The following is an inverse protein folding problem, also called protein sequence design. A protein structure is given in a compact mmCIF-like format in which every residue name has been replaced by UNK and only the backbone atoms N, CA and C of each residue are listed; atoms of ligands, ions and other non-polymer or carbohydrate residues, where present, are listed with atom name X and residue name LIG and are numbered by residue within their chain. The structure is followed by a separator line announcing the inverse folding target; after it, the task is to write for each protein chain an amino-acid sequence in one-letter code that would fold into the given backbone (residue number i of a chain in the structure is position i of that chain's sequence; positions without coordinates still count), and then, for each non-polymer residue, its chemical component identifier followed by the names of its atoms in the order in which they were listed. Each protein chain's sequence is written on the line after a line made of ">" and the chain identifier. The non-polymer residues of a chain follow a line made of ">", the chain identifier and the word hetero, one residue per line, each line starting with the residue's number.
data_IF_323452016277
#
_entry.id   IF_323452016277
#
_cell.length_a   1.000
_cell.length_b   1.000
_cell.length_c   1.000
_cell.angle_alpha   90.00
_cell.angle_beta   90.00
_cell.angle_gamma   90.00
#
_symmetry.space_group_name_H-M   'P 1'
#
loop_
_entity.id
_entity.type
_entity.pdbx_description
1 polymer ?
#
# COMPACT_ATOMS: atom_id res chain seq x y z
N UNK A 1 -28.52 4.41 8.47
CA UNK A 1 -28.29 4.01 9.44
C UNK A 1 -26.65 4.40 10.28
N UNK A 2 -26.99 5.48 10.25
CA UNK A 2 -25.55 5.89 11.09
C UNK A 2 -25.55 4.98 12.37
N UNK A 3 -24.57 3.21 12.91
CA UNK A 3 -24.33 2.76 13.64
C UNK A 3 -23.42 3.43 14.65
N UNK A 4 -24.32 4.26 15.95
CA UNK A 4 -23.93 4.84 16.79
C UNK A 4 -23.38 3.56 17.86
N UNK A 5 -22.62 4.16 18.40
CA UNK A 5 -21.69 3.03 19.51
C UNK A 5 -20.89 1.81 19.64
N UNK A 6 -20.70 1.30 18.03
CA UNK A 6 -19.35 0.33 18.02
C UNK A 6 -17.86 1.27 18.02
N UNK A 7 -17.49 1.39 19.34
CA UNK A 7 -16.06 1.61 19.82
C UNK A 7 -15.07 0.40 19.29
N UNK A 8 -15.02 -0.24 18.13
CA UNK A 8 -14.42 -1.55 17.91
C UNK A 8 -13.08 -1.14 18.81
N UNK A 9 -12.87 -1.51 19.82
CA UNK A 9 -11.76 -2.01 20.37
C UNK A 9 -10.98 -2.69 19.59
N UNK A 10 -9.55 -2.60 18.72
CA UNK A 10 -8.72 -3.27 17.89
C UNK A 10 -8.54 -4.80 18.26
N UNK A 11 -8.64 -5.59 18.44
CA UNK A 11 -8.56 -6.96 18.54
C UNK A 11 -7.16 -6.91 18.77
N UNK A 12 -6.24 -6.21 20.08
CA UNK A 12 -4.81 -6.27 19.75
C UNK A 12 -4.24 -7.35 20.73
N UNK A 13 -3.66 -8.66 19.45
CA UNK A 13 -3.61 -9.58 19.95
C UNK A 13 -1.84 -9.15 20.21
N UNK A 14 -1.03 -8.82 21.31
CA UNK A 14 -0.06 -8.56 21.69
C UNK A 14 1.03 -10.21 21.30
N UNK A 15 0.80 -10.45 19.84
CA UNK A 15 1.88 -12.04 19.64
C UNK A 15 2.83 -11.15 20.37
N UNK A 16 4.14 -12.03 20.68
CA UNK A 16 5.11 -11.65 20.98
C UNK A 16 6.11 -11.86 19.46
N UNK A 17 6.50 -10.73 18.85
CA UNK A 17 6.81 -10.66 17.39
C UNK A 17 8.36 -10.62 17.24
N UNK A 18 8.89 -11.41 16.18
CA UNK A 18 9.91 -12.13 16.24
C UNK A 18 10.40 -10.84 14.31
N UNK A 19 11.23 -9.84 15.02
CA UNK A 19 12.01 -9.34 13.97
C UNK A 19 12.58 -10.10 13.29
N UNK A 20 12.73 -10.72 11.80
CA UNK A 20 13.90 -11.36 11.25
C UNK A 20 15.41 -10.51 10.79
N UNK A 21 16.15 -11.20 11.00
CA UNK A 21 17.30 -10.98 10.16
C UNK A 21 17.98 -9.69 9.71
N UNK A 22 18.59 -8.76 10.02
CA UNK A 22 19.07 -7.74 8.70
C UNK A 22 19.51 -8.33 7.37
N UNK A 23 18.82 -7.54 6.76
CA UNK A 23 18.95 -8.16 5.11
C UNK A 23 18.27 -8.44 4.63
N UNK A 24 16.65 -8.89 5.08
CA UNK A 24 15.46 -9.26 5.09
C UNK A 24 14.76 -8.08 4.63
N UNK A 25 13.64 -7.80 3.87
CA UNK A 25 13.40 -6.77 3.50
C UNK A 25 11.77 -7.05 2.81
N UNK A 26 10.78 -6.87 3.02
CA UNK A 26 9.38 -6.69 2.66
C UNK A 26 9.19 -5.52 1.76
N UNK A 27 8.99 -5.55 0.34
CA UNK A 27 8.67 -4.70 -0.87
C UNK A 27 7.45 -5.20 -1.09
N UNK A 28 6.39 -3.72 -1.26
CA UNK A 28 4.76 -3.88 -1.85
C UNK A 28 4.81 -3.30 -3.07
N UNK A 29 4.11 -4.00 -3.36
CA UNK A 29 3.29 -3.27 -4.92
C UNK A 29 2.33 -2.32 -4.40
N UNK A 30 2.00 -1.24 -5.13
CA UNK A 30 0.82 -0.51 -4.94
C UNK A 30 -0.14 -0.90 -5.13
N UNK A 31 -1.48 -1.04 -5.13
CA UNK A 31 -2.87 -1.83 -5.46
C UNK A 31 -4.03 -1.52 -5.46
N UNK A 32 -3.87 0.24 -4.98
CA UNK A 32 -5.31 0.84 -4.42
C UNK A 32 -6.14 -0.65 -3.94
N UNK A 33 -7.51 -0.31 -4.06
CA UNK A 33 -8.10 -1.80 -3.75
C UNK A 33 -8.09 -3.22 -3.75
N UNK A 34 -7.15 -3.16 -4.20
CA UNK A 34 -6.41 -4.88 -4.69
C UNK A 34 -5.92 -4.93 -3.41
N UNK A 35 -5.13 -3.67 -3.08
CA UNK A 35 -4.14 -3.39 -0.97
C UNK A 35 -4.48 -4.20 -0.40
N UNK A 36 -5.73 -4.60 -0.24
CA UNK A 36 -6.61 -5.09 0.54
C UNK A 36 -6.16 -7.39 0.13
N UNK A 37 -5.90 -7.82 -0.52
CA UNK A 37 -5.11 -8.79 -0.69
C UNK A 37 -3.48 -8.54 0.28
N UNK A 38 -2.93 -7.38 -0.07
CA UNK A 38 -1.75 -7.10 0.86
C UNK A 38 -1.97 -7.11 2.32
N UNK A 39 -3.01 -6.46 2.78
CA UNK A 39 -3.48 -6.11 4.28
C UNK A 39 -3.73 -7.88 4.38
N UNK A 40 -4.43 -8.68 3.89
CA UNK A 40 -4.50 -10.19 4.35
C UNK A 40 -3.02 -11.08 4.87
N UNK A 41 -2.51 -10.82 3.76
CA UNK A 41 -0.73 -11.16 3.72
C UNK A 41 0.21 -10.38 5.01
N UNK A 42 -0.26 -9.54 5.58
CA UNK A 42 0.21 -8.78 6.59
C UNK A 42 -0.52 -9.55 8.17
N UNK A 43 -1.62 -10.13 7.86
CA UNK A 43 -2.71 -10.69 8.81
C UNK A 43 -1.51 -12.16 9.08
N UNK A 44 -1.19 -12.61 8.43
CA UNK A 44 -0.66 -14.14 8.01
C UNK A 44 0.69 -13.69 8.51
N UNK A 45 1.33 -12.85 8.37
CA UNK A 45 2.77 -12.57 9.27
C UNK A 45 2.57 -11.96 10.92
N UNK A 46 1.69 -11.74 10.77
CA UNK A 46 1.24 -10.97 12.46
C UNK A 46 0.96 -12.14 13.21
N UNK A 47 -0.02 -13.58 12.45
CA UNK A 47 -0.27 -14.46 13.03
C UNK A 47 0.48 -15.43 13.62
N UNK A 48 1.71 -15.11 12.40
CA UNK A 48 3.06 -15.65 12.79
C UNK A 48 3.75 -15.35 13.66
N UNK A 49 3.76 -14.29 14.12
CA UNK A 49 4.39 -13.11 14.58
C UNK A 49 5.66 -12.66 13.84
N UNK A 50 5.41 -12.77 12.88
CA UNK A 50 6.92 -11.88 12.22
C UNK A 50 7.00 -10.30 11.88
N UNK A 51 8.04 -9.73 11.68
CA UNK A 51 7.86 -8.66 11.82
C UNK A 51 8.96 -8.22 10.94
N UNK A 52 9.35 -7.76 9.44
CA UNK A 52 10.20 -7.39 8.79
C UNK A 52 10.98 -5.87 9.28
N UNK A 53 12.52 -6.16 9.24
CA UNK A 53 13.21 -5.06 9.79
C UNK A 53 13.29 -3.98 8.83
N UNK A 54 13.13 -4.16 7.63
CA UNK A 54 12.84 -3.18 6.84
C UNK A 54 11.74 -3.60 5.41
N UNK A 55 10.79 -2.54 5.39
CA UNK A 55 10.00 -2.31 4.54
C UNK A 55 9.71 -1.14 4.04
N UNK A 56 9.42 -1.21 2.08
CA UNK A 56 9.14 -0.66 1.47
C UNK A 56 7.99 -0.56 0.95
N UNK A 57 6.83 0.46 0.47
CA UNK A 57 5.78 0.53 0.03
C UNK A 57 5.67 2.05 -0.60
N UNK A 58 4.63 1.54 -1.23
CA UNK A 58 4.22 2.95 -2.41
C UNK A 58 2.83 2.56 -2.11
N UNK A 59 1.67 3.78 -2.03
CA UNK A 59 0.24 3.76 -2.22
C UNK A 59 -0.87 3.50 -1.21
N UNK A 60 -1.90 2.15 -1.52
CA UNK A 60 -2.77 1.67 -0.82
C UNK A 60 -1.46 0.50 0.56
N UNK A 61 -0.33 0.11 -0.14
CA UNK A 61 0.12 -0.60 0.83
C UNK A 61 0.89 -0.02 1.80
N UNK A 62 1.40 1.26 1.51
CA UNK A 62 2.35 1.95 2.66
C UNK A 62 0.65 2.26 3.97
N UNK A 63 -0.44 2.31 3.62
CA UNK A 63 -1.75 2.77 4.36
C UNK A 63 -1.86 1.10 5.19
N UNK A 64 -1.57 0.44 4.87
CA UNK A 64 -2.08 -0.69 5.04
C UNK A 64 -1.11 -1.49 5.79
N UNK A 65 0.10 -1.25 5.93
CA UNK A 65 1.47 -1.06 6.69
C UNK A 65 1.52 -1.03 8.32
N UNK A 66 0.97 0.15 8.32
CA UNK A 66 0.67 0.92 9.28
C UNK A 66 0.35 -0.10 10.62
N UNK A 67 -0.86 -0.35 10.24
CA UNK A 67 -1.21 -1.36 11.70
C UNK A 67 -0.92 -2.96 11.64
N UNK A 68 0.03 -2.98 10.84
CA UNK A 68 1.02 -3.87 10.65
C UNK A 68 2.13 -4.24 11.41
N UNK A 69 2.94 -2.98 11.12
CA UNK A 69 3.78 -2.11 11.66
C UNK A 69 3.53 -2.42 13.61
N UNK A 70 2.19 -1.76 13.63
CA UNK A 70 1.78 -1.42 14.93
C UNK A 70 1.05 -2.95 15.69
N UNK A 71 1.21 -3.55 15.17
CA UNK A 71 0.57 -5.02 15.82
C UNK A 71 -0.70 -5.49 15.51
N UNK A 72 -1.72 -4.25 15.15
CA UNK A 72 -3.22 -4.84 14.95
C UNK A 72 -3.47 -5.83 14.33
N UNK A 73 -3.41 -6.73 14.61
CA UNK A 73 -4.09 -7.74 13.66
C UNK A 73 -5.75 -8.02 13.22
N UNK A 74 -5.77 -7.59 12.19
CA UNK A 74 -7.53 -7.82 11.64
C UNK A 74 -7.78 -6.29 11.33
N UNK A 75 -7.41 -5.22 12.16
CA UNK A 75 -7.56 -4.08 11.76
C UNK A 75 -7.88 -3.53 10.03
N UNK A 76 -7.24 -4.09 9.40
CA UNK A 76 -7.64 -3.81 7.60
C UNK A 76 -8.74 -4.39 7.37
N UNK A 77 -9.16 -5.40 8.03
CA UNK A 77 -10.31 -6.24 7.74
C UNK A 77 -11.44 -5.54 8.32
N UNK A 78 -11.44 -5.02 9.42
CA UNK A 78 -12.42 -4.33 10.36
C UNK A 78 -12.48 -2.87 9.29
N UNK A 79 -11.81 -2.29 8.38
CA UNK A 79 -11.99 -0.88 7.36
C UNK A 79 -12.64 -2.03 6.61
N UNK A 80 -12.62 -2.73 5.91
CA UNK A 80 -13.36 -3.31 4.68
C UNK A 80 -14.98 -3.38 5.25
N UNK A 81 -15.36 -4.54 6.29
CA UNK A 81 -16.38 -4.95 6.78
C UNK A 81 -17.46 -3.73 7.17
N UNK A 82 -16.76 -2.42 7.52
CA UNK A 82 -17.16 -1.89 8.57
C UNK A 82 -17.76 -0.33 7.67
N UNK A 83 -16.60 0.00 6.97
CA UNK A 83 -16.27 1.26 6.46
C UNK A 83 -16.50 1.46 4.69
N UNK A 84 -15.89 0.25 4.23
CA UNK A 84 -15.42 0.36 2.64
C UNK A 84 -17.29 0.69 1.94
N UNK A 85 -18.37 -0.29 2.28
CA UNK A 85 -19.50 0.45 2.01
C UNK A 85 -20.30 1.57 2.43
N UNK A 86 -19.60 2.07 2.70
CA UNK A 86 -20.09 3.70 3.64
C UNK A 86 -19.92 4.82 2.11
N UNK A 87 -21.11 5.40 1.63
CA UNK A 87 -21.07 6.21 0.62
C UNK A 87 -19.87 7.79 0.62
N UNK A 88 -19.48 7.24 1.76
CA UNK A 88 -18.01 8.92 2.32
C UNK A 88 -17.49 8.48 1.66
N UNK A 89 -17.04 6.46 1.58
CA UNK A 89 -15.54 6.18 1.46
C UNK A 89 -15.28 6.19 0.33
N UNK A 90 -15.80 5.80 -1.23
CA UNK A 90 -15.20 6.27 -2.31
C UNK A 90 -16.60 6.61 -2.88
N UNK A 91 -16.43 7.64 -3.83
CA UNK A 91 -17.78 7.05 -5.17
C UNK A 91 -17.56 8.85 -6.01
N UNK A 92 -18.48 8.74 -6.86
CA UNK A 92 -18.71 10.14 -8.04
C UNK A 92 -18.93 11.47 -7.08
N UNK A 93 -19.71 11.27 -6.33
CA UNK A 93 -19.99 12.53 -5.36
C UNK A 93 -18.81 13.01 -4.30
N UNK A 94 -18.25 11.88 -4.00
CA UNK A 94 -16.56 12.56 -3.48
C UNK A 94 -16.09 13.14 -4.63
N UNK A 95 -15.86 13.06 -5.65
CA UNK A 95 -14.98 13.45 -7.18
C UNK A 95 -15.59 15.11 -7.21
N UNK A 96 -17.18 15.38 -6.87
CA UNK A 96 -17.63 16.35 -6.93
C UNK A 96 -17.26 17.54 -5.91
N UNK A 97 -17.40 17.11 -4.43
CA UNK A 97 -17.72 17.96 -3.57
C UNK A 97 -15.83 17.89 -3.04
N UNK A 98 -14.47 16.94 -3.30
CA UNK A 98 -13.64 17.14 -2.70
C UNK A 98 -12.44 17.26 -3.70
N UNK A 99 -12.71 16.36 -5.10
CA UNK A 99 -11.94 16.59 -6.27
C UNK A 99 -11.18 15.13 -5.84
N UNK A 100 -11.80 14.35 -5.56
CA UNK A 100 -11.05 13.12 -4.89
C UNK A 100 -12.16 12.28 -4.71
N UNK A 101 -11.89 10.59 -5.67
CA UNK A 101 -13.15 9.82 -6.08
C UNK A 101 -12.91 9.14 -4.26
N UNK A 102 -11.79 9.01 -3.65
CA UNK A 102 -11.64 8.27 -2.59
C UNK A 102 -11.79 9.71 -1.35
N UNK A 103 -12.77 9.66 -0.52
CA UNK A 103 -12.50 10.84 0.46
C UNK A 103 -11.66 10.61 1.33
N UNK A 104 -10.28 11.61 1.40
CA UNK A 104 -9.40 11.28 1.83
C UNK A 104 -8.99 11.93 3.58
N UNK A 105 -10.35 12.70 3.80
CA UNK A 105 -10.54 13.27 4.82
C UNK A 105 -11.21 12.24 5.90
N UNK A 106 -12.53 11.21 5.08
CA UNK A 106 -12.61 10.09 5.99
C UNK A 106 -12.53 8.72 6.42
N UNK A 107 -11.52 8.73 5.11
CA UNK A 107 -10.16 7.34 4.99
C UNK A 107 -9.35 7.75 6.03
N UNK A 108 -8.47 8.80 5.94
CA UNK A 108 -6.86 8.66 6.35
C UNK A 108 -7.13 9.86 7.93
N UNK A 109 -8.37 10.39 8.26
CA UNK A 109 -8.52 11.34 9.19
C UNK A 109 -10.08 10.91 9.96
N UNK A 110 -10.57 10.41 9.76
CA UNK A 110 -11.73 10.19 10.51
C UNK A 110 -11.95 8.88 10.99
N UNK A 111 -11.64 7.65 10.04
CA UNK A 111 -11.56 6.49 10.28
C UNK A 111 -10.45 6.39 11.75
N UNK A 112 -9.17 6.64 11.50
CA UNK A 112 -7.80 6.24 11.73
C UNK A 112 -8.23 6.92 13.43
N UNK A 113 -8.69 8.14 13.44
CA UNK A 113 -8.97 9.52 14.85
C UNK A 113 -10.03 9.09 15.79
N UNK A 114 -11.08 8.46 15.31
CA UNK A 114 -12.57 8.40 15.38
C UNK A 114 -12.84 7.22 16.26
N UNK A 115 -12.75 6.31 15.06
CA UNK A 115 -12.95 4.84 15.40
C UNK A 115 -12.85 3.73 15.20
N UNK A 116 -11.30 3.29 14.49
CA UNK A 116 -10.63 2.31 14.02
C UNK A 116 -9.00 2.72 14.62
N UNK A 117 -8.92 3.15 15.65
CA UNK A 117 -7.38 4.06 15.99
C UNK A 117 -5.78 3.44 15.76
N UNK A 118 -5.38 3.54 14.84
CA UNK A 118 -3.68 3.65 15.11
C UNK A 118 -3.38 3.75 16.30
N UNK A 119 -2.34 2.45 16.71
CA UNK A 119 -1.43 2.27 17.93
C UNK A 119 -0.18 2.89 17.59
N UNK A 120 -0.42 4.34 17.61
CA UNK A 120 1.22 5.05 17.67
C UNK A 120 2.38 4.86 18.37
N UNK A 121 2.07 4.58 19.65
CA UNK A 121 2.96 3.95 20.35
C UNK A 121 3.60 2.70 20.21
N UNK A 122 2.60 1.64 19.52
CA UNK A 122 3.23 0.69 19.23
C UNK A 122 4.13 0.67 17.75
N UNK A 123 3.45 1.08 17.01
CA UNK A 123 3.85 2.06 15.83
C UNK A 123 5.50 2.37 15.99
N UNK A 124 5.85 3.50 16.75
CA UNK A 124 6.71 4.28 17.39
C UNK A 124 7.76 3.18 17.70
N UNK A 125 7.49 2.47 18.56
CA UNK A 125 8.31 1.57 19.19
C UNK A 125 8.78 0.29 18.63
N UNK A 126 8.32 0.18 17.10
CA UNK A 126 9.33 -0.51 16.66
C UNK A 126 10.85 -0.20 16.01
N UNK A 127 12.10 -1.15 16.46
CA UNK A 127 13.07 -0.31 15.69
C UNK A 127 13.12 -1.08 14.20
N UNK A 128 12.33 -1.00 13.17
CA UNK A 128 12.49 -1.16 12.14
C UNK A 128 12.63 0.20 10.80
N UNK A 129 13.16 0.12 9.71
CA UNK A 129 13.30 0.86 8.50
C UNK A 129 12.02 0.51 7.77
N UNK A 130 11.11 1.87 7.88
CA UNK A 130 9.72 1.60 7.26
C UNK A 130 9.75 2.76 6.22
N UNK A 131 9.97 2.64 4.80
CA UNK A 131 9.66 3.63 3.90
C UNK A 131 8.02 3.83 2.66
N UNK A 132 7.69 4.64 3.22
CA UNK A 132 6.76 5.41 2.04
C UNK A 132 7.35 6.46 0.93
N UNK A 133 7.16 5.54 -0.56
CA UNK A 133 7.23 6.63 -1.72
C UNK A 133 6.26 7.18 -2.15
N UNK A 134 6.29 8.50 -2.66
CA UNK A 134 5.63 9.31 -3.23
C UNK A 134 6.15 9.89 -4.43
N UNK A 135 5.90 10.45 -6.17
CA UNK A 135 5.83 10.92 -6.55
C UNK A 135 6.50 12.54 -6.57
N UNK A 136 7.22 12.74 -6.86
CA UNK A 136 7.18 14.25 -6.83
C UNK A 136 6.87 14.92 -8.12
N UNK A 137 5.83 15.68 -8.38
CA UNK A 137 5.30 16.29 -10.06
C UNK A 137 6.40 16.87 -10.35
N UNK A 138 7.20 17.37 -9.97
CA UNK A 138 8.06 18.66 -10.76
C UNK A 138 9.64 17.49 -11.12
N UNK A 139 9.89 16.24 -10.38
CA UNK A 139 10.81 15.76 -11.04
C UNK A 139 10.77 14.51 -11.50
N UNK A 140 9.24 14.16 -11.46
CA UNK A 140 8.80 12.60 -11.78
C UNK A 140 9.66 11.34 -11.13
N UNK A 141 9.90 11.89 -9.88
CA UNK A 141 10.93 10.70 -9.61
C UNK A 141 10.44 10.42 -7.99
N UNK A 142 10.48 9.08 -7.81
CA UNK A 142 10.33 8.88 -6.35
C UNK A 142 10.91 9.55 -5.24
N UNK A 143 9.88 10.37 -3.86
CA UNK A 143 10.71 10.29 -2.82
C UNK A 143 10.08 9.56 -1.49
N UNK A 144 11.41 9.33 -0.83
CA UNK A 144 11.03 8.29 0.20
C UNK A 144 10.70 8.95 1.37
N UNK A 145 10.07 8.91 2.21
CA UNK A 145 9.53 9.32 3.65
C UNK A 145 10.27 8.37 4.61
N UNK A 146 10.89 8.37 5.41
CA UNK A 146 11.04 7.42 6.54
C UNK A 146 9.89 7.15 7.52
N UNK A 147 9.79 6.31 7.97
CA UNK A 147 8.60 6.03 9.41
C UNK A 147 8.87 7.10 10.22
N UNK A 148 9.43 7.96 10.75
CA UNK A 148 9.46 8.87 11.54
C UNK A 148 8.86 10.36 10.57
N UNK A 149 8.60 10.30 9.27
CA UNK A 149 7.75 11.10 8.72
C UNK A 149 6.29 10.89 8.61
N UNK A 150 6.13 9.34 9.20
CA UNK A 150 5.01 9.41 8.86
C UNK A 150 3.94 9.48 10.21
N UNK A 151 3.16 10.48 10.48
CA UNK A 151 2.85 11.04 11.66
C UNK A 151 1.31 10.45 11.68
N UNK A 152 0.53 10.82 12.92
CA UNK A 152 -0.43 11.24 12.97
C UNK A 152 -1.69 11.25 12.07
N UNK A 153 -0.86 12.84 11.48
CA UNK A 153 -1.94 13.38 10.31
C UNK A 153 -1.80 12.75 8.78
N UNK A 154 -1.00 11.46 8.92
CA UNK A 154 -0.91 10.70 8.05
C UNK A 154 -0.67 11.43 6.49
N UNK A 155 -0.10 12.69 6.39
CA UNK A 155 0.37 13.47 5.18
C UNK A 155 0.52 12.74 4.27
N UNK A 156 2.22 12.09 5.03
CA UNK A 156 2.96 11.14 3.38
C UNK A 156 2.02 10.07 3.25
N UNK A 157 1.56 9.28 3.99
CA UNK A 157 0.44 8.66 3.39
C UNK A 157 -0.61 8.58 2.30
N UNK A 158 -1.45 9.93 2.69
CA UNK A 158 -2.15 10.55 1.45
C UNK A 158 -1.31 10.74 0.37
N UNK A 159 -0.10 11.52 0.65
CA UNK A 159 0.99 11.56 -0.59
C UNK A 159 0.53 10.37 -1.33
N UNK A 160 1.52 9.44 -0.74
CA UNK A 160 1.72 7.99 -1.30
C UNK A 160 0.29 7.30 -1.86
N UNK A 161 -0.86 7.85 -1.59
CA UNK A 161 -1.75 7.39 -2.20
C UNK A 161 -3.00 8.30 -3.00
N UNK A 162 -2.20 9.48 -3.23
CA UNK A 162 -2.86 10.38 -4.20
C UNK A 162 -3.08 9.95 -6.09
N UNK A 163 -4.30 9.56 -6.14
CA UNK A 163 -3.95 8.45 -7.60
C UNK A 163 -4.08 10.11 -8.34
N UNK A 164 -3.35 10.54 -9.29
CA UNK A 164 -3.71 11.17 -10.72
C UNK A 164 -4.78 11.23 -11.75
N UNK A 165 -5.56 12.34 -11.44
CA UNK A 165 -7.42 12.27 -12.10
C UNK A 165 -8.33 12.22 -10.86
N UNK A 166 -7.95 11.32 -9.95
CA UNK A 166 -8.63 10.71 -9.06
C UNK A 166 -8.91 11.37 -7.52
N UNK A 167 -7.45 12.07 -7.58
CA UNK A 167 -7.27 12.74 -5.94
C UNK A 167 -6.19 13.70 -6.43
N UNK A 168 -6.27 15.10 -5.58
CA UNK A 168 -5.82 16.45 -5.46
C UNK A 168 -4.36 15.93 -5.52
N UNK A 169 -3.40 16.75 -5.58
CA UNK A 169 -1.86 16.85 -5.59
C UNK A 169 -1.44 17.49 -4.27
N UNK A 170 -0.61 16.48 -3.59
CA UNK A 170 -0.46 16.65 -1.99
C UNK A 170 0.85 17.46 -1.53
N UNK A 171 0.83 19.10 -1.00
CA UNK A 171 2.38 19.47 -0.50
C UNK A 171 2.63 18.98 0.61
N UNK A 172 3.64 18.63 0.57
CA UNK A 172 4.20 18.39 2.04
C UNK A 172 5.85 18.28 1.79
N UNK A 173 6.17 19.14 3.05
CA UNK A 173 8.06 19.26 2.83
C UNK A 173 8.32 19.78 1.85
N UNK A 174 7.90 20.87 1.54
CA UNK A 174 8.45 21.42 -0.14
C UNK A 174 8.39 20.68 -1.28
N UNK A 175 7.66 19.68 -1.19
CA UNK A 175 7.53 18.90 -2.30
C UNK A 175 5.80 19.08 -3.08
N UNK A 176 5.60 18.56 -4.44
CA UNK A 176 4.65 18.71 -4.62
C UNK A 176 3.86 17.03 -4.81
N UNK A 177 3.26 16.31 -4.59
CA UNK A 177 3.45 14.61 -4.59
C UNK A 177 2.04 14.76 -5.10
N UNK A 178 2.15 13.15 -5.41
CA UNK A 178 1.22 11.99 -6.14
C UNK A 178 1.48 10.44 -5.38
N UNK A 179 0.62 10.10 -6.26
CA UNK A 179 1.00 8.20 -5.88
C UNK A 179 2.36 7.76 -6.34
N UNK A 180 2.88 6.84 -5.13
CA UNK A 180 4.22 6.45 -5.18
C UNK A 180 4.10 5.48 -6.50
N UNK A 181 3.35 4.71 -6.95
CA UNK A 181 3.16 3.81 -7.44
C UNK A 181 3.25 4.36 -9.05
N UNK A 182 2.92 5.54 -9.30
CA UNK A 182 3.59 5.92 -10.82
C UNK A 182 4.89 6.00 -11.42
N UNK A 183 6.13 6.46 -10.24
CA UNK A 183 7.47 6.28 -10.90
C UNK A 183 7.63 5.06 -10.30
N UNK A 184 7.27 4.43 -8.71
CA UNK A 184 7.99 3.30 -7.98
C UNK A 184 6.50 2.60 -7.94
N UNK A 185 6.47 1.47 -8.76
CA UNK A 185 5.11 0.77 -8.67
C UNK A 185 5.61 -0.12 -7.80
N UNK A 186 6.96 -0.58 -8.06
CA UNK A 186 7.31 -2.42 -7.15
C UNK A 186 8.61 -2.40 -6.50
N UNK A 187 8.93 -1.46 -5.44
CA UNK A 187 9.83 -0.71 -5.17
C UNK A 187 11.52 -2.00 -4.49
N UNK A 188 11.25 -2.31 -5.52
CA UNK A 188 12.67 -3.62 -5.61
C UNK A 188 13.76 -2.97 -5.71
N UNK A 189 14.07 -1.98 -6.70
CA UNK A 189 15.23 -1.24 -6.85
C UNK A 189 15.60 -0.61 -5.32
N UNK A 190 14.95 0.28 -4.99
CA UNK A 190 15.26 0.79 -3.79
C UNK A 190 15.64 -0.23 -2.63
N UNK A 191 15.16 -1.48 -2.18
CA UNK A 191 15.19 -2.08 -1.40
C UNK A 191 16.52 -2.73 -1.66
N UNK A 192 17.03 -2.97 -2.86
CA UNK A 192 18.25 -3.61 -3.07
C UNK A 192 19.31 -2.58 -3.16
N UNK A 193 18.81 -1.35 -3.16
CA UNK A 193 19.94 -0.08 -3.48
C UNK A 193 20.46 0.35 -2.22
N UNK A 194 19.39 -0.05 -0.79
CA UNK A 194 19.36 0.32 0.54
C UNK A 194 20.17 -1.28 1.35
N UNK A 195 20.43 -2.19 0.30
CA UNK A 195 21.96 -3.12 0.83
C UNK A 195 20.92 -4.55 1.52
N UNK A 196 20.28 -4.36 1.21
CA UNK A 196 19.03 -5.96 1.00
C UNK A 196 19.06 -6.81 0.58
N UNK A 197 19.30 -7.83 1.01
CA UNK A 197 19.95 -9.04 0.31
C UNK A 197 19.37 -10.11 -0.48
N UNK A 198 17.93 -10.35 0.56
CA UNK A 198 16.57 -10.88 0.43
C UNK A 198 15.31 -10.34 0.63
N UNK A 199 14.24 -10.28 -0.57
CA UNK A 199 13.21 -9.75 -0.55
C UNK A 199 11.79 -10.77 -0.85
N UNK A 200 11.16 -10.62 0.27
CA UNK A 200 9.50 -11.09 0.65
C UNK A 200 8.81 -10.31 -0.50
N UNK A 201 7.86 -10.11 -1.78
CA UNK A 201 7.48 -9.43 -2.55
C UNK A 201 6.46 -9.23 -2.54
N UNK A 202 5.42 -8.83 -2.13
CA UNK A 202 3.70 -8.88 -2.46
C UNK A 202 3.14 -8.19 -3.20
N UNK A 203 2.61 -8.61 -4.29
CA UNK A 203 2.59 -8.23 -5.47
C UNK A 203 1.16 -8.42 -5.52
N UNK A 204 0.39 -7.22 -6.54
CA UNK A 204 -1.58 -7.35 -6.55
C UNK A 204 -2.23 -8.00 -7.72
N UNK A 205 -0.98 -8.74 -8.71
CA UNK A 205 -1.35 -8.83 -9.98
C UNK A 205 -1.04 -10.42 -10.04
N UNK A 206 -1.66 -11.19 -10.77
CA UNK A 206 -0.89 -12.85 -10.76
C UNK A 206 -0.46 -12.84 -11.71
N UNK A 207 0.41 -14.16 -11.47
CA UNK A 207 1.27 -14.42 -12.46
C UNK A 207 1.00 -14.20 -14.06
N UNK A 208 2.02 -13.85 -14.85
CA UNK A 208 2.37 -13.56 -16.22
C UNK A 208 1.65 -11.96 -16.65
N UNK A 209 1.06 -11.49 -15.61
CA UNK A 209 0.84 -10.15 -15.52
C UNK A 209 1.78 -9.03 -16.64
N UNK A 210 1.66 -8.38 -17.34
CA UNK A 210 1.85 -7.21 -17.78
C UNK A 210 1.38 -6.06 -17.66
N UNK A 211 1.68 -5.17 -17.40
CA UNK A 211 0.74 -3.69 -17.67
C UNK A 211 1.01 -3.36 -18.91
N UNK A 212 -0.52 -2.57 -19.54
CA UNK A 212 -0.32 -1.85 -20.38
C UNK A 212 0.07 0.10 -20.92
N UNK A 213 0.12 0.39 -21.82
CA UNK A 213 0.96 1.37 -22.04
C UNK A 213 -0.77 2.40 -21.25
N UNK A 214 -0.78 3.70 -20.69
CA UNK A 214 -1.91 4.21 -20.71
C UNK A 214 -2.00 5.26 -21.59
N UNK A 215 -3.30 5.39 -22.87
CA UNK A 215 -3.33 5.80 -23.58
C UNK A 215 -4.19 6.92 -23.74
N UNK A 216 -5.31 7.35 -22.86
CA UNK A 216 -5.85 8.65 -22.48
C UNK A 216 -4.82 9.68 -21.60
N UNK A 217 -3.94 10.12 -22.56
CA UNK A 217 -3.00 11.45 -22.24
C UNK A 217 -3.47 12.51 -22.40
N UNK A 218 -4.76 12.66 -23.09
CA UNK A 218 -5.60 14.49 -23.13
C UNK A 218 -5.91 15.14 -22.19
N UNK A 219 -6.38 14.47 -21.16
CA UNK A 219 -7.00 14.79 -19.65
C UNK A 219 -5.63 15.01 -18.67
N UNK A 220 -4.45 13.98 -18.51
CA UNK A 220 -3.26 14.62 -18.36
C UNK A 220 -2.76 15.57 -18.93
N UNK A 221 -2.78 15.97 -20.18
CA UNK A 221 -2.24 17.28 -20.64
C UNK A 221 -3.04 18.25 -20.07
N UNK A 222 -4.48 18.20 -19.78
CA UNK A 222 -5.07 18.99 -19.50
C UNK A 222 -4.61 19.47 -18.37
N UNK A 223 -4.97 18.46 -17.06
CA UNK A 223 -4.71 19.17 -15.44
C UNK A 223 -3.31 18.72 -15.46
N UNK A 224 -2.65 18.15 -15.72
CA UNK A 224 -0.08 18.36 -15.53
C UNK A 224 -0.01 18.84 -16.32
N UNK A 225 -0.51 20.17 -17.25
CA UNK A 225 -0.17 20.81 -18.15
C UNK A 225 1.19 21.32 -17.39
N UNK A 226 1.52 22.10 -16.31
CA UNK A 226 2.32 23.16 -15.55
C UNK A 226 3.65 21.70 -15.26
N UNK A 227 3.66 20.24 -14.85
CA UNK A 227 4.03 19.18 -14.50
C UNK A 227 3.86 18.41 -15.34
N UNK A 228 4.97 19.00 -16.51
CA UNK A 228 5.16 17.81 -17.91
C UNK A 228 5.79 16.30 -17.09
N UNK A 229 6.47 16.22 -16.20
CA UNK A 229 7.11 15.16 -15.72
C UNK A 229 6.19 14.08 -14.95
N UNK A 230 4.56 14.44 -14.64
CA UNK A 230 3.72 13.90 -14.26
C UNK A 230 3.02 13.01 -15.68
N UNK A 231 3.22 13.64 -16.93
CA UNK A 231 2.73 13.18 -17.87
C UNK A 231 3.74 12.15 -18.43
N UNK A 232 4.86 12.15 -18.47
CA UNK A 232 5.61 11.15 -18.85
C UNK A 232 6.26 10.67 -17.99
N UNK A 233 5.95 10.34 -16.72
CA UNK A 233 6.00 9.33 -15.52
C UNK A 233 4.74 8.05 -15.95
N UNK A 234 3.63 8.36 -15.70
CA UNK A 234 2.38 8.45 -16.63
C UNK A 234 2.43 7.27 -17.63
N UNK A 235 3.47 7.96 -18.67
CA UNK A 235 3.85 6.93 -19.94
C UNK A 235 4.70 5.91 -20.10
N UNK A 236 5.14 6.29 -19.06
CA UNK A 236 6.76 5.12 -18.96
C UNK A 236 6.05 4.29 -17.28
N UNK A 237 5.05 4.17 -16.93
CA UNK A 237 4.61 3.74 -15.93
C UNK A 237 4.35 2.02 -15.89
N UNK A 238 4.49 1.76 -17.60
CA UNK A 238 4.37 0.24 -17.42
C UNK A 238 5.18 -0.43 -18.21
N UNK A 239 6.32 0.56 -18.51
CA UNK A 239 7.83 0.02 -18.71
C UNK A 239 8.29 0.09 -17.38
N UNK A 240 8.30 0.88 -16.16
CA UNK A 240 8.86 0.82 -15.10
C UNK A 240 8.45 -0.60 -14.50
N UNK A 241 7.11 -0.72 -14.34
CA UNK A 241 6.35 -1.26 -13.64
C UNK A 241 7.00 -2.94 -14.34
N UNK A 242 6.62 -3.23 -15.60
CA UNK A 242 6.81 -4.17 -16.42
C UNK A 242 8.39 -5.00 -16.05
N UNK A 243 9.38 -3.84 -16.24
CA UNK A 243 10.88 -4.12 -15.59
C UNK A 243 11.17 -4.76 -14.05
N UNK A 244 10.25 -3.89 -13.44
CA UNK A 244 10.42 -4.12 -11.90
C UNK A 244 9.44 -6.02 -11.32
N UNK A 245 8.71 -5.87 -12.32
CA UNK A 245 8.32 -7.60 -12.70
C UNK A 245 9.43 -8.66 -12.83
N UNK A 246 10.28 -8.17 -13.99
CA UNK A 246 10.88 -9.26 -14.38
C UNK A 246 12.08 -9.19 -14.07
N UNK A 247 12.62 -8.39 -12.69
CA UNK A 247 13.52 -8.03 -11.69
C UNK A 247 13.18 -9.06 -10.31
N UNK A 248 11.90 -9.01 -10.07
CA UNK A 248 11.74 -9.60 -9.00
C UNK A 248 11.19 -11.51 -9.20
N UNK A 249 10.97 -11.62 -10.21
CA UNK A 249 11.14 -12.73 -11.21
C UNK A 249 12.70 -13.69 -11.35
N UNK A 250 13.30 -12.54 -11.80
CA UNK A 250 14.76 -12.83 -11.91
C UNK A 250 15.69 -13.31 -10.06
N UNK A 251 15.00 -12.13 -9.01
CA UNK A 251 15.81 -12.88 -8.02
C UNK A 251 15.08 -13.74 -7.27
N UNK A 252 14.16 -14.25 -7.29
CA UNK A 252 13.39 -15.52 -6.90
C UNK A 252 14.10 -16.54 -7.43
N UNK A 253 14.01 -16.62 -8.89
CA UNK A 253 15.00 -17.72 -10.06
C UNK A 253 16.22 -17.68 -8.90
N UNK A 254 16.80 -16.73 -8.62
CA UNK A 254 18.45 -17.30 -7.84
C UNK A 254 17.76 -17.05 -6.27
N UNK A 255 17.02 -17.33 -5.96
CA UNK A 255 16.63 -17.67 -4.49
C UNK A 255 17.08 -16.66 -3.33
N UNK A 256 16.89 -15.38 -4.27
CA UNK A 256 16.94 -14.23 -3.60
C UNK A 256 15.66 -13.06 -3.50
N UNK A 257 14.46 -13.96 -3.76
CA UNK A 257 13.32 -13.67 -3.68
C UNK A 257 12.66 -14.56 -3.08
N UNK A 258 11.04 -13.94 -2.26
CA UNK A 258 9.92 -14.74 -2.17
C UNK A 258 8.83 -14.17 -3.14
N UNK A 259 8.16 -14.32 -3.79
CA UNK A 259 6.89 -13.66 -4.58
C UNK A 259 5.62 -13.94 -3.96
N UNK A 260 5.01 -13.36 -3.43
CA UNK A 260 3.72 -13.67 -3.29
C UNK A 260 2.36 -12.76 -4.00
N UNK A 261 1.98 -13.38 -4.46
CA UNK A 261 0.90 -12.93 -5.56
C UNK A 261 -0.15 -13.57 -5.85
N UNK A 262 -1.78 -13.22 -6.43
CA UNK A 262 -2.96 -13.79 -6.70
C UNK A 262 -2.71 -15.03 -7.32
N UNK A 263 -3.50 -15.83 -7.49
CA UNK A 263 -3.27 -17.24 -8.18
C UNK A 263 -4.15 -16.77 -9.49
N UNK A 264 -4.78 -15.95 -9.11
CA UNK A 264 -6.12 -15.47 -10.68
C UNK A 264 -5.83 -14.04 -10.31
N UNK A 265 -6.49 -13.37 -11.70
CA UNK A 265 -6.91 -12.10 -11.63
C UNK A 265 -7.98 -11.64 -10.34
N UNK A 266 -7.37 -10.25 -9.50
CA UNK A 266 -8.11 -10.17 -8.73
C UNK A 266 -9.16 -9.76 -9.45
N UNK A 267 -11.37 -9.93 -8.74
CA UNK A 267 -12.28 -9.89 -9.19
C UNK A 267 -12.50 -8.71 -8.42
N UNK A 268 -11.74 -7.32 -8.86
CA UNK A 268 -12.58 -6.34 -8.36
C UNK A 268 -12.35 -5.09 -8.99
N UNK A 269 -14.05 -4.19 -8.68
CA UNK A 269 -13.56 -2.83 -9.75
C UNK A 269 -13.08 -1.61 -9.40
N UNK A 270 -13.03 -1.07 -9.99
CA UNK A 270 -12.51 0.57 -9.83
C UNK A 270 -13.11 1.38 -8.73
N UNK A 271 -14.52 1.32 -8.84
CA UNK A 271 -15.27 1.57 -7.28
C UNK A 271 -14.99 0.98 -5.99
N UNK A 272 -14.14 0.04 -5.84
CA UNK A 272 -13.93 -0.62 -4.85
C UNK A 272 -15.41 -0.84 -3.74
N UNK A 273 -16.00 -0.66 -4.04
CA UNK A 273 -17.35 -0.55 -2.98
C UNK A 273 -18.12 -2.00 -2.78
N UNK A 274 -17.46 -2.67 -3.33
CA UNK A 274 -17.71 -4.10 -2.86
C UNK A 274 -17.24 -5.16 -1.33
N UNK A 275 -17.82 -5.27 -1.00
CA UNK A 275 -17.66 -5.59 0.82
C UNK A 275 -17.11 -7.05 0.49
N UNK A 276 -18.03 -7.59 -0.03
CA UNK A 276 -17.70 -9.16 -0.09
C UNK A 276 -16.20 -9.45 -1.18
N UNK A 277 -16.34 -8.95 -2.15
CA UNK A 277 -15.06 -9.03 -3.04
C UNK A 277 -14.14 -9.09 -2.38
N UNK A 278 -14.43 -7.77 -1.14
CA UNK A 278 -12.82 -7.22 -0.80
C UNK A 278 -12.36 -7.76 0.24
N UNK A 279 -12.99 -8.56 1.10
CA UNK A 279 -12.88 -9.18 1.94
C UNK A 279 -12.65 -11.37 1.34
N UNK A 280 -13.14 -11.38 0.42
CA UNK A 280 -12.85 -12.36 -0.42
C UNK A 280 -11.05 -12.03 -0.76
N UNK A 281 -10.53 -10.93 -1.55
CA UNK A 281 -9.34 -10.95 -1.67
C UNK A 281 -8.35 -10.76 -0.37
N UNK A 282 -8.92 -10.34 0.92
CA UNK A 282 -8.24 -10.06 2.01
C UNK A 282 -7.83 -11.71 2.40
N UNK A 283 -8.60 -12.57 2.27
CA UNK A 283 -9.04 -13.88 2.77
C UNK A 283 -8.01 -14.31 1.56
N UNK A 284 -8.01 -14.60 0.95
CA UNK A 284 -7.24 -14.79 -0.13
C UNK A 284 -5.37 -14.70 0.43
N UNK A 285 -5.25 -13.35 0.30
CA UNK A 285 -3.81 -12.59 1.06
C UNK A 285 -3.36 -13.41 2.16
N UNK A 286 -3.99 -13.75 3.02
CA UNK A 286 -3.63 -13.84 4.18
C UNK A 286 -3.73 -15.91 4.01
N UNK A 287 -4.43 -16.34 3.23
CA UNK A 287 -3.76 -18.05 2.47
C UNK A 287 -2.50 -17.92 2.23
N UNK A 288 -2.76 -17.17 1.40
CA UNK A 288 -1.39 -16.87 0.41
C UNK A 288 0.06 -16.60 0.91
N UNK A 289 -0.14 -16.09 2.31
CA UNK A 289 0.69 -15.85 3.11
C UNK A 289 1.55 -16.41 3.81
N UNK A 290 0.29 -17.31 4.42
CA UNK A 290 0.73 -18.38 5.27
C UNK A 290 1.48 -19.33 5.06
N UNK A 291 1.64 -19.84 4.27
CA UNK A 291 2.55 -20.56 3.83
C UNK A 291 4.20 -19.89 4.09
N UNK A 292 4.38 -18.67 3.52
CA UNK A 292 5.70 -18.03 3.21
C UNK A 292 6.11 -17.46 5.04
N UNK A 293 5.04 -17.05 5.57
CA UNK A 293 5.15 -16.52 7.02
C UNK A 293 5.95 -17.76 7.82
N UNK A 294 5.11 -19.43 7.46
CA UNK A 294 5.69 -20.70 8.00
C UNK A 294 7.24 -20.99 7.78
N UNK A 295 7.44 -20.61 6.63
CA UNK A 295 9.41 -21.11 5.85
C UNK A 295 10.31 -20.00 6.42
N UNK A 296 9.60 -17.90 6.74
CA UNK A 296 10.23 -17.64 7.46
C UNK A 296 10.92 -17.46 8.71
N UNK A 297 9.78 -18.70 9.48
CA UNK A 297 10.31 -18.98 10.87
C UNK A 297 11.63 -20.00 11.28
N UNK A 298 11.44 -20.46 10.11
CA UNK A 298 13.23 -21.13 10.15
C UNK A 298 13.94 -20.72 9.92
N UNK A 299 14.28 -19.43 9.41
CA UNK A 299 15.29 -18.38 9.22
C UNK A 299 16.16 -17.89 10.91
#
# INVERSE_FOLDING_TARGET
>A
MAIEGYTHKPIVGKAPRWILPGGYALVLEGGGTRGFYTAGVFDAFMEAGILFPYIAAVSASSANALPYIAGQLGRNRQIVEFYVADKRYVGIRNLLLHRSLFNTEFIFREIPQKHIFIDWDMFDQQDIVFLTGAMDCLTGKTVWFEKHDVTPQLEVTIASCAIPLLSPMVRHAGYTLLDGGISDPIPIEKSIADGNSFHVVVLTRNEGYRKSEFRNTFLLKLMYSRYPRVIEAMKQRHEVYNRQIELCEQLEREGRALIIRPLEPLQVDRSGADTTKLLALYDEGRREGAPVAVSLKKV
#
